data_IF_466546843752
#
_entry.id   IF_466546843752
#
_cell.length_a   1.000
_cell.length_b   1.000
_cell.length_c   1.000
_cell.angle_alpha   90.00
_cell.angle_beta   90.00
_cell.angle_gamma   90.00
#
_symmetry.space_group_name_H-M   'P 1'
#
loop_
_entity.id
_entity.type
_entity.pdbx_description
1 polymer ?
#
# COMPACT_ATOMS: atom_id res chain seq x y z
N UNK A 1 -27.43 14.75 34.31
CA UNK A 1 -28.17 14.70 32.76
C UNK A 1 -27.39 15.35 32.01
N UNK A 2 -26.38 13.91 31.59
CA UNK A 2 -25.74 13.45 29.77
C UNK A 2 -26.12 12.54 29.73
N UNK A 3 -27.27 12.09 28.89
CA UNK A 3 -27.45 11.16 28.34
C UNK A 3 -27.05 10.79 26.52
N UNK A 4 -26.28 9.82 26.58
CA UNK A 4 -25.81 9.27 25.43
C UNK A 4 -26.05 9.69 24.54
N UNK A 5 -25.08 10.49 23.36
CA UNK A 5 -25.27 10.40 21.99
C UNK A 5 -25.08 9.72 21.03
N UNK A 6 -23.75 8.50 21.56
CA UNK A 6 -22.98 7.21 21.18
C UNK A 6 -24.38 6.54 20.29
N UNK A 7 -25.67 5.97 20.90
CA UNK A 7 -26.40 5.44 20.08
C UNK A 7 -27.12 5.51 19.65
N UNK A 8 -27.38 7.01 18.55
CA UNK A 8 -28.40 7.17 17.83
C UNK A 8 -27.73 6.76 16.34
N UNK A 9 -26.55 6.69 15.73
CA UNK A 9 -25.56 6.63 14.76
C UNK A 9 -26.17 5.30 14.21
N UNK A 10 -26.17 4.23 15.60
CA UNK A 10 -26.16 2.56 14.31
C UNK A 10 -27.41 2.10 14.26
N UNK A 11 -28.31 2.98 14.68
CA UNK A 11 -29.56 2.66 14.15
C UNK A 11 -30.00 3.19 12.79
N UNK A 12 -29.86 3.90 12.52
CA UNK A 12 -29.52 4.93 10.68
C UNK A 12 -29.06 3.85 9.69
N UNK A 13 -28.10 3.51 10.02
CA UNK A 13 -27.10 2.80 8.86
C UNK A 13 -28.00 1.44 8.39
N UNK A 14 -28.50 0.92 9.59
CA UNK A 14 -28.98 -0.91 9.49
C UNK A 14 -30.41 -0.51 8.97
N UNK A 15 -31.01 0.75 9.61
CA UNK A 15 -32.45 0.58 9.19
C UNK A 15 -31.86 1.47 7.11
N UNK A 16 -31.42 2.16 6.97
CA UNK A 16 -30.88 2.53 5.32
C UNK A 16 -31.05 1.19 4.55
N UNK A 17 -29.90 0.02 4.97
CA UNK A 17 -29.59 -0.85 4.16
C UNK A 17 -30.79 -2.13 4.41
N UNK A 18 -31.51 -1.61 5.31
CA UNK A 18 -33.25 -2.60 5.53
C UNK A 18 -34.24 -2.22 4.73
N UNK A 19 -34.50 -0.44 4.49
CA UNK A 19 -35.05 -0.18 3.63
C UNK A 19 -35.42 -0.17 2.14
N UNK A 20 -36.33 -0.58 1.88
CA UNK A 20 -36.85 -1.20 0.52
C UNK A 20 -36.84 -0.50 -0.36
N UNK A 21 -36.89 1.11 -0.35
CA UNK A 21 -37.15 1.94 -1.27
C UNK A 21 -35.68 2.57 -1.82
N UNK A 22 -34.72 1.86 -1.46
CA UNK A 22 -33.17 1.94 -2.21
C UNK A 22 -32.79 0.89 -2.62
N UNK A 23 -32.13 0.90 -3.85
CA UNK A 23 -31.78 -0.13 -5.03
C UNK A 23 -30.83 -1.16 -4.59
N UNK A 24 -30.85 -2.14 -4.97
CA UNK A 24 -29.61 -3.16 -4.45
C UNK A 24 -28.22 -2.68 -4.55
N UNK A 25 -28.02 -1.82 -5.49
CA UNK A 25 -26.94 -0.95 -6.30
C UNK A 25 -26.91 0.13 -5.24
N UNK A 26 -27.73 1.12 -4.97
CA UNK A 26 -27.27 2.28 -3.85
C UNK A 26 -26.89 1.50 -2.68
N UNK A 27 -27.56 0.51 -1.56
CA UNK A 27 -27.19 -0.17 -1.08
C UNK A 27 -25.59 -1.07 -0.92
N UNK A 28 -25.34 -1.36 -2.02
CA UNK A 28 -23.57 -1.62 -2.18
C UNK A 28 -23.56 -0.93 -2.30
N UNK A 29 -22.96 0.46 -2.50
CA UNK A 29 -22.23 1.69 -2.70
C UNK A 29 -22.24 2.10 -1.27
N UNK A 30 -22.96 2.47 -0.33
CA UNK A 30 -23.14 2.76 1.09
C UNK A 30 -22.63 2.10 1.87
N UNK A 31 -22.79 0.44 1.29
CA UNK A 31 -22.37 -0.73 2.06
C UNK A 31 -20.30 -0.24 2.03
N UNK A 32 -20.26 0.10 0.84
CA UNK A 32 -18.26 0.03 0.52
C UNK A 32 -18.04 0.85 1.55
N UNK A 33 -18.61 2.19 1.32
CA UNK A 33 -18.18 3.66 1.56
C UNK A 33 -18.24 3.23 3.41
N UNK A 34 -19.02 2.87 3.65
CA UNK A 34 -19.07 2.51 5.42
C UNK A 34 -18.15 1.68 5.77
N UNK A 35 -18.04 0.18 5.34
CA UNK A 35 -16.46 -0.29 5.30
C UNK A 35 -15.21 0.43 5.02
N UNK A 36 -15.42 1.39 4.56
CA UNK A 36 -13.96 1.67 3.53
C UNK A 36 -13.67 2.76 4.99
N UNK A 37 -14.61 3.40 5.25
CA UNK A 37 -14.35 4.78 6.37
C UNK A 37 -13.99 3.75 7.64
N UNK A 38 -14.50 2.73 7.96
CA UNK A 38 -14.04 2.10 9.13
C UNK A 38 -12.57 1.53 9.36
N UNK A 39 -12.31 1.36 7.77
CA UNK A 39 -10.74 0.73 7.44
C UNK A 39 -9.64 2.39 7.77
N UNK A 40 -10.37 3.33 7.48
CA UNK A 40 -9.99 4.81 7.28
C UNK A 40 -9.51 5.56 9.13
N UNK A 41 -10.17 4.98 9.69
CA UNK A 41 -10.35 5.32 11.03
C UNK A 41 -10.20 4.61 12.13
N UNK A 42 -9.95 3.22 11.48
CA UNK A 42 -9.20 2.01 12.45
C UNK A 42 -10.38 1.94 13.36
N UNK A 43 -11.34 1.71 12.82
CA UNK A 43 -12.95 1.47 13.60
C UNK A 43 -13.23 0.05 13.53
N UNK A 44 -12.52 -1.26 14.13
CA UNK A 44 -12.62 -2.32 14.35
C UNK A 44 -14.09 -2.57 14.64
N UNK A 45 -14.61 -1.79 15.86
CA UNK A 45 -16.00 -2.29 16.40
C UNK A 45 -16.91 -2.09 15.30
N UNK A 46 -17.18 -0.91 14.73
CA UNK A 46 -18.09 -0.34 13.56
C UNK A 46 -17.90 -1.48 12.48
N UNK A 47 -16.94 -2.06 12.07
CA UNK A 47 -16.21 -2.71 10.90
C UNK A 47 -16.65 -3.80 11.26
N UNK A 48 -16.45 -4.69 12.41
CA UNK A 48 -16.97 -6.59 13.14
C UNK A 48 -19.07 -5.93 13.07
N UNK A 49 -19.58 -4.82 13.57
CA UNK A 49 -20.75 -4.56 13.29
C UNK A 49 -21.60 -4.51 11.82
N UNK A 50 -20.71 -3.94 10.93
CA UNK A 50 -21.29 -4.33 9.26
C UNK A 50 -20.98 -5.12 8.89
N UNK A 51 -19.97 -6.49 9.28
CA UNK A 51 -19.92 -7.73 8.16
C UNK A 51 -20.54 -8.66 8.98
N UNK A 52 -20.99 -8.43 10.56
CA UNK A 52 -22.09 -9.45 10.99
C UNK A 52 -23.67 -8.73 10.72
N UNK A 53 -23.70 -7.90 10.18
CA UNK A 53 -25.25 -7.68 9.98
C UNK A 53 -25.21 -7.82 8.46
N UNK A 54 -24.33 -7.67 7.49
CA UNK A 54 -24.34 -8.66 6.03
C UNK A 54 -24.12 -10.20 6.13
N UNK A 55 -23.92 -10.63 7.52
CA UNK A 55 -23.87 -12.23 7.60
C UNK A 55 -25.70 -12.73 7.91
N UNK A 56 -25.86 -11.49 8.41
CA UNK A 56 -27.38 -11.75 9.72
C UNK A 56 -28.50 -11.77 8.80
N UNK A 57 -28.67 -9.97 8.16
CA UNK A 57 -29.81 -9.93 7.84
C UNK A 57 -30.11 -10.54 5.67
N UNK A 58 -31.38 -10.95 6.00
CA UNK A 58 -31.66 -11.43 4.71
C UNK A 58 -31.63 -10.51 3.58
N UNK A 59 -32.02 -9.25 3.84
CA UNK A 59 -31.51 -8.56 2.58
C UNK A 59 -30.21 -7.89 2.01
N UNK A 60 -29.59 -8.95 2.83
CA UNK A 60 -28.15 -8.52 2.31
C UNK A 60 -27.52 -9.43 1.71
N UNK A 61 -28.06 -10.60 1.78
CA UNK A 61 -27.94 -11.96 1.74
C UNK A 61 -26.96 -11.71 0.39
N UNK A 62 -27.12 -11.36 -0.83
CA UNK A 62 -26.72 -10.86 -2.19
C UNK A 62 -25.35 -10.15 -1.64
N UNK A 63 -25.08 -9.79 -0.79
CA UNK A 63 -23.22 -8.99 -0.56
C UNK A 63 -22.42 -10.44 -0.02
N UNK A 64 -23.13 -11.62 0.54
CA UNK A 64 -22.37 -12.30 1.49
C UNK A 64 -21.80 -13.13 0.35
N UNK A 65 -21.76 -13.19 -0.53
CA UNK A 65 -20.85 -13.38 -1.78
C UNK A 65 -20.38 -12.69 -3.03
N UNK A 66 -20.68 -11.42 -2.78
CA UNK A 66 -19.91 -9.98 -3.62
C UNK A 66 -18.59 -9.48 -3.22
N UNK A 67 -17.55 -10.06 -4.15
CA UNK A 67 -16.04 -10.14 -3.91
C UNK A 67 -15.80 -8.58 -4.14
N UNK A 68 -16.34 -7.69 -3.93
CA UNK A 68 -16.29 -6.29 -4.11
C UNK A 68 -16.18 -5.98 -2.22
N UNK A 69 -17.41 -6.85 -1.85
CA UNK A 69 -17.55 -6.34 -0.44
C UNK A 69 -16.34 -7.22 0.47
N UNK A 70 -16.34 -8.93 -0.03
CA UNK A 70 -14.98 -9.20 0.54
C UNK A 70 -13.62 -8.83 0.24
N UNK A 71 -13.34 -7.81 -0.88
CA UNK A 71 -12.19 -7.01 -0.58
C UNK A 71 -11.87 -6.21 0.19
N UNK A 72 -13.49 -5.45 0.41
CA UNK A 72 -13.48 -4.19 1.43
C UNK A 72 -13.32 -4.49 2.56
N UNK A 73 -13.92 -5.60 3.03
CA UNK A 73 -13.77 -6.29 4.40
C UNK A 73 -11.98 -6.71 4.66
N UNK A 74 -11.60 -7.61 3.98
CA UNK A 74 -10.30 -7.89 4.25
C UNK A 74 -8.97 -6.54 4.01
N UNK A 75 -9.28 -5.45 3.43
CA UNK A 75 -8.57 -3.88 2.92
C UNK A 75 -8.97 -4.01 4.62
N UNK A 76 -10.23 -3.67 5.23
CA UNK A 76 -10.77 -2.92 6.59
C UNK A 76 -10.33 -3.79 7.65
N UNK A 77 -10.18 -5.15 7.82
CA UNK A 77 -9.31 -5.52 8.88
C UNK A 77 -8.29 -5.45 8.78
N UNK A 78 -7.49 -5.47 7.50
CA UNK A 78 -6.07 -5.26 7.39
C UNK A 78 -5.60 -3.68 8.21
N UNK A 79 -6.31 -2.79 7.51
CA UNK A 79 -5.72 -1.79 8.15
C UNK A 79 -6.38 -1.56 9.84
N UNK A 80 -7.24 -1.73 10.17
CA UNK A 80 -7.27 -2.79 11.47
C UNK A 80 -6.55 -2.77 12.30
N UNK A 81 -5.70 -3.92 11.54
CA UNK A 81 -4.46 -5.17 12.07
C UNK A 81 -5.17 -6.38 12.88
N UNK A 82 -6.40 -6.68 11.83
CA UNK A 82 -7.41 -8.11 12.00
C UNK A 82 -6.56 -9.09 11.25
N UNK A 83 -5.40 -9.16 11.10
CA UNK A 83 -4.98 -10.25 9.95
C UNK A 83 -5.70 -11.88 9.79
N UNK A 84 -6.21 -12.00 11.00
CA UNK A 84 -6.66 -13.08 10.96
C UNK A 84 -7.79 -13.29 10.93
N UNK A 85 -8.96 -12.10 10.87
CA UNK A 85 -10.09 -11.98 10.09
C UNK A 85 -10.18 -11.23 8.56
N UNK A 86 -9.30 -10.69 8.01
CA UNK A 86 -8.50 -10.66 6.48
C UNK A 86 -9.05 -12.08 6.20
N UNK A 87 -7.68 -12.69 6.71
CA UNK A 87 -7.68 -13.94 5.96
C UNK A 87 -8.86 -15.10 5.93
N UNK A 88 -9.39 -15.06 6.87
CA UNK A 88 -10.83 -15.56 7.10
C UNK A 88 -12.10 -15.12 5.85
N UNK A 89 -12.25 -14.13 5.71
CA UNK A 89 -12.83 -13.22 4.64
C UNK A 89 -12.33 -13.11 3.43
N UNK A 90 -10.80 -13.67 3.14
CA UNK A 90 -10.14 -14.20 1.78
C UNK A 90 -10.61 -15.54 1.57
N UNK A 91 -10.38 -16.27 2.28
CA UNK A 91 -10.44 -18.10 2.55
C UNK A 91 -12.30 -18.28 2.06
N UNK A 92 -13.16 -17.60 2.30
CA UNK A 92 -14.28 -17.21 2.07
C UNK A 92 -14.96 -17.07 0.17
N UNK A 93 -13.50 -17.04 -0.27
CA UNK A 93 -13.71 -16.54 -1.69
C UNK A 93 -13.61 -17.49 -2.60
N UNK A 94 -14.42 -18.23 -3.47
CA UNK A 94 -14.10 -19.28 -3.62
C UNK A 94 -13.45 -18.92 -5.51
N UNK A 95 -13.79 -17.87 -5.98
CA UNK A 95 -12.16 -17.51 -7.01
C UNK A 95 -11.65 -16.29 -6.55
N UNK A 96 -10.47 -16.01 -6.05
CA UNK A 96 -10.09 -14.76 -5.75
C UNK A 96 -9.69 -13.86 -6.61
N UNK A 97 -9.57 -12.97 -7.28
CA UNK A 97 -9.28 -12.07 -8.25
C UNK A 97 -7.87 -11.39 -7.80
N UNK A 98 -7.28 -10.96 -8.65
CA UNK A 98 -6.28 -10.02 -8.65
C UNK A 98 -6.04 -8.96 -7.60
N UNK A 99 -7.64 -8.16 -7.38
CA UNK A 99 -8.09 -7.39 -6.56
C UNK A 99 -7.85 -8.10 -5.38
N UNK A 100 -8.43 -9.38 -4.59
CA UNK A 100 -8.40 -9.68 -3.30
C UNK A 100 -6.91 -9.88 -3.26
N UNK A 101 -6.23 -10.65 -4.04
CA UNK A 101 -5.16 -11.43 -4.17
C UNK A 101 -4.13 -9.95 -3.32
N UNK A 102 -4.13 -8.64 -3.79
CA UNK A 102 -3.35 -7.16 -4.04
C UNK A 102 -4.21 -6.94 -2.36
N UNK A 103 -5.38 -6.76 -2.24
CA UNK A 103 -5.75 -6.32 -0.76
C UNK A 103 -5.31 -6.98 0.55
N UNK A 104 -4.71 -8.54 0.09
CA UNK A 104 -4.47 -9.03 1.23
C UNK A 104 -2.72 -8.99 1.40
N UNK A 105 -2.41 -9.01 0.11
CA UNK A 105 -0.39 -8.43 0.04
C UNK A 105 -0.41 -7.17 0.62
N UNK A 106 -0.99 -6.24 0.06
CA UNK A 106 -1.16 -4.93 1.18
C UNK A 106 -1.07 -4.65 2.37
N UNK A 107 -2.34 -5.56 2.87
CA UNK A 107 -2.52 -5.33 4.07
C UNK A 107 -1.13 -6.03 4.89
N UNK A 108 -0.67 -7.16 4.53
CA UNK A 108 0.85 -7.91 4.93
C UNK A 108 1.61 -6.86 5.46
N UNK A 109 1.98 -6.32 3.62
CA UNK A 109 3.09 -5.08 3.89
C UNK A 109 2.88 -4.00 4.39
N UNK A 110 1.85 -3.40 4.79
CA UNK A 110 1.27 -2.36 5.55
C UNK A 110 1.11 -2.67 7.10
N UNK A 111 1.30 -3.72 7.53
CA UNK A 111 1.51 -3.81 9.10
C UNK A 111 2.96 -4.81 9.35
N UNK A 112 3.77 -4.42 8.46
CA UNK A 112 5.19 -5.40 8.34
C UNK A 112 5.79 -6.77 8.16
N UNK A 113 4.55 -7.48 8.24
CA UNK A 113 4.73 -8.80 7.82
C UNK A 113 5.22 -9.08 6.17
N UNK A 114 6.37 -8.33 6.10
CA UNK A 114 6.69 -8.55 4.75
C UNK A 114 7.21 -9.95 4.02
N UNK A 115 7.30 -10.93 4.88
CA UNK A 115 7.73 -12.16 4.66
C UNK A 115 6.41 -13.26 4.59
N UNK A 116 5.00 -12.92 4.92
CA UNK A 116 3.71 -13.24 4.33
C UNK A 116 3.36 -12.76 3.25
N UNK A 117 3.76 -11.57 3.09
CA UNK A 117 3.46 -10.65 1.68
C UNK A 117 4.02 -11.54 0.74
N UNK A 118 5.49 -12.10 0.67
CA UNK A 118 5.85 -12.31 -0.08
C UNK A 118 5.18 -14.01 -0.28
N UNK A 119 5.05 -15.00 0.34
CA UNK A 119 5.15 -16.08 0.70
C UNK A 119 3.08 -15.96 0.15
N UNK A 120 2.31 -14.94 0.21
CA UNK A 120 0.89 -14.84 -0.85
C UNK A 120 1.34 -14.23 -2.39
N UNK A 121 2.54 -13.69 -2.31
CA UNK A 121 2.71 -13.61 -3.60
C UNK A 121 3.20 -15.01 -4.69
N UNK A 122 3.91 -15.28 -3.81
CA UNK A 122 4.68 -16.63 -4.91
C UNK A 122 3.36 -17.61 -4.72
N UNK A 123 2.05 -17.66 -3.51
CA UNK A 123 0.86 -18.81 -3.99
C UNK A 123 0.32 -18.01 -4.80
N UNK A 124 -0.01 -16.79 -5.11
CA UNK A 124 -0.89 -16.23 -6.39
C UNK A 124 -0.17 -16.76 -7.69
N UNK A 125 0.95 -17.02 -7.57
CA UNK A 125 1.70 -16.74 -9.24
C UNK A 125 0.93 -18.10 -9.09
N UNK A 126 1.59 -19.87 -8.33
CA UNK A 126 1.16 -20.83 -8.35
C UNK A 126 -0.74 -21.18 -9.08
N UNK A 127 -1.00 -20.34 -8.35
CA UNK A 127 -2.36 -20.60 -8.88
C UNK A 127 -2.85 -19.75 -10.23
N UNK A 128 -1.28 -19.37 -10.70
CA UNK A 128 -1.85 -18.68 -11.96
C UNK A 128 -2.27 -17.27 -11.90
N UNK A 129 -2.43 -16.73 -10.99
CA UNK A 129 -3.42 -15.34 -10.98
C UNK A 129 -2.15 -14.20 -11.49
N UNK A 130 -1.94 -13.17 -12.45
CA UNK A 130 -1.08 -12.39 -12.95
C UNK A 130 -1.14 -11.39 -12.01
N UNK A 131 0.70 -11.57 -11.14
CA UNK A 131 0.29 -10.17 -10.45
C UNK A 131 0.43 -8.70 -11.36
N UNK A 132 0.01 -7.54 -10.98
CA UNK A 132 -0.12 -6.19 -11.92
C UNK A 132 0.90 -5.15 -10.65
N UNK A 133 0.82 -3.55 -11.01
CA UNK A 133 1.59 -2.75 -11.04
C UNK A 133 1.34 -2.59 -9.20
N UNK A 134 -0.01 -2.97 -9.26
CA UNK A 134 -0.41 -2.44 -7.82
C UNK A 134 0.52 -4.02 -6.42
N UNK A 135 0.46 -5.03 -7.35
CA UNK A 135 1.20 -6.20 -6.64
C UNK A 135 2.64 -6.13 -6.86
N UNK A 136 3.45 -5.86 -7.37
CA UNK A 136 4.58 -5.67 -7.51
C UNK A 136 5.16 -4.39 -6.89
N UNK A 137 3.98 -3.11 -6.38
CA UNK A 137 4.85 -1.94 -5.81
C UNK A 137 4.73 -2.45 -4.30
N UNK A 138 3.59 -3.34 -3.82
CA UNK A 138 4.09 -3.70 -2.52
C UNK A 138 4.53 -5.01 -2.48
N UNK A 139 5.27 -6.03 -2.97
CA UNK A 139 6.41 -6.49 -3.19
C UNK A 139 7.93 -5.92 -2.93
N UNK A 140 7.79 -5.23 -4.43
CA UNK A 140 9.19 -4.24 -3.90
C UNK A 140 9.41 -3.67 -2.74
N UNK A 141 8.18 -3.01 -1.88
CA UNK A 141 8.41 -2.56 -0.65
C UNK A 141 8.73 -3.66 0.45
N UNK A 142 7.79 -5.09 0.30
CA UNK A 142 8.60 -6.24 1.28
C UNK A 142 10.12 -6.37 1.15
N UNK A 143 10.05 -6.42 -0.01
CA UNK A 143 11.86 -7.06 -0.30
C UNK A 143 12.98 -5.73 -0.10
N UNK A 144 12.57 -4.67 0.14
CA UNK A 144 13.41 -3.12 0.95
C UNK A 144 13.08 -3.71 1.89
N UNK A 145 12.30 -3.94 2.51
CA UNK A 145 12.03 -3.62 3.79
C UNK A 145 12.49 -4.76 4.93
N UNK A 146 13.36 -6.27 4.01
CA UNK A 146 13.94 -7.01 4.65
C UNK A 146 15.00 -7.48 3.95
N UNK A 147 15.51 -6.39 2.83
CA UNK A 147 16.86 -6.27 2.38
C UNK A 147 17.24 -7.60 1.25
N UNK A 148 16.03 -7.56 0.89
CA UNK A 148 16.20 -8.75 -0.17
C UNK A 148 16.99 -8.24 -1.78
N UNK A 149 17.70 -8.61 -2.18
CA UNK A 149 18.30 -7.33 -3.47
C UNK A 149 18.51 -8.32 -4.46
N UNK A 150 18.43 -9.74 -4.35
CA UNK A 150 18.10 -10.80 -5.22
C UNK A 150 16.57 -11.21 -6.18
N UNK A 151 15.66 -10.98 -5.02
CA UNK A 151 14.73 -11.20 -4.87
C UNK A 151 14.23 -9.92 -5.80
N UNK A 152 14.21 -8.90 -5.00
CA UNK A 152 14.18 -7.07 -5.93
C UNK A 152 14.39 -7.21 -7.29
N UNK A 153 15.76 -7.80 -7.78
CA UNK A 153 16.14 -7.59 -9.09
C UNK A 153 15.56 -9.24 -9.71
N UNK A 154 14.93 -10.20 -9.32
CA UNK A 154 13.85 -10.92 -9.93
C UNK A 154 12.92 -10.24 -10.47
N UNK A 155 12.32 -9.79 -9.41
CA UNK A 155 11.35 -9.02 -9.92
C UNK A 155 11.49 -7.68 -10.78
N UNK A 156 12.18 -7.05 -10.85
CA UNK A 156 12.34 -6.13 -11.49
C UNK A 156 12.57 -6.38 -12.79
N UNK A 157 13.44 -7.65 -12.82
CA UNK A 157 13.54 -8.21 -14.52
C UNK A 157 11.93 -8.51 -14.82
N UNK A 158 11.13 -9.01 -14.43
CA UNK A 158 9.83 -8.88 -14.67
C UNK A 158 9.15 -8.14 -15.10
N UNK A 159 8.89 -7.03 -14.14
CA UNK A 159 8.38 -5.70 -14.37
C UNK A 159 8.85 -5.20 -15.74
N UNK A 160 10.16 -5.10 -16.33
CA UNK A 160 10.93 -4.67 -17.20
C UNK A 160 10.48 -5.98 -18.43
N UNK A 161 10.50 -6.96 -18.19
CA UNK A 161 9.91 -8.23 -19.25
C UNK A 161 8.08 -7.66 -19.89
N UNK A 162 7.16 -6.88 -18.99
CA UNK A 162 5.95 -6.71 -18.55
C UNK A 162 5.57 -5.13 -19.81
N UNK A 163 6.87 -4.88 -20.01
CA UNK A 163 6.95 -3.18 -19.99
C UNK A 163 6.22 -2.10 -19.54
N UNK A 164 6.26 -2.65 -18.24
CA UNK A 164 5.21 -1.83 -16.74
C UNK A 164 5.94 -0.79 -16.46
N UNK A 165 7.01 -0.55 -16.85
CA UNK A 165 8.14 0.60 -16.79
C UNK A 165 7.97 1.94 -17.56
N UNK A 166 7.09 1.68 -18.96
CA UNK A 166 7.31 2.37 -20.22
C UNK A 166 5.68 3.18 -20.03
N UNK A 167 5.06 3.13 -18.93
CA UNK A 167 3.71 3.60 -18.99
C UNK A 167 4.40 5.03 -18.37
N UNK A 168 4.10 6.14 -18.64
CA UNK A 168 4.18 7.07 -17.66
C UNK A 168 3.25 7.18 -16.55
N UNK A 169 2.01 6.67 -16.41
CA UNK A 169 1.25 6.26 -15.40
C UNK A 169 1.90 5.63 -14.33
N UNK A 170 3.07 5.11 -14.47
CA UNK A 170 3.50 3.85 -13.64
C UNK A 170 4.87 4.76 -12.85
N UNK A 171 4.62 5.90 -12.27
CA UNK A 171 5.82 6.71 -11.63
C UNK A 171 5.89 5.57 -9.97
N UNK A 172 4.43 5.46 -9.28
CA UNK A 172 4.68 4.63 -8.50
C UNK A 172 5.43 3.18 -8.26
N UNK A 173 5.29 2.76 -9.08
CA UNK A 173 6.00 1.43 -9.11
C UNK A 173 7.80 1.77 -9.37
N UNK A 174 8.53 2.78 -10.27
CA UNK A 174 9.32 3.01 -10.76
C UNK A 174 9.79 3.40 -9.11
N UNK A 175 9.17 4.73 -8.63
CA UNK A 175 9.44 4.84 -7.30
C UNK A 175 9.66 3.54 -6.22
N UNK A 176 8.57 2.73 -6.37
CA UNK A 176 9.31 1.42 -5.65
C UNK A 176 10.36 0.98 -5.76
N UNK A 177 10.81 0.77 -6.83
CA UNK A 177 11.59 0.07 -7.35
C UNK A 177 13.40 0.81 -7.08
N UNK A 178 13.16 2.08 -6.82
CA UNK A 178 14.77 2.92 -6.39
C UNK A 178 14.54 2.86 -4.65
N UNK A 179 13.44 3.00 -4.10
CA UNK A 179 13.24 2.85 -3.04
C UNK A 179 13.43 1.61 -2.32
N UNK A 180 13.27 0.25 -3.01
CA UNK A 180 13.95 -0.97 -2.58
C UNK A 180 15.21 -1.06 -2.86
N UNK A 181 16.09 -0.51 -3.91
CA UNK A 181 17.21 -0.68 -3.99
C UNK A 181 18.13 0.25 -3.48
N UNK A 182 17.65 1.42 -2.99
CA UNK A 182 18.18 2.02 -2.23
C UNK A 182 18.07 1.33 -0.34
N UNK A 183 16.91 0.93 -0.05
CA UNK A 183 17.14 0.05 1.18
C UNK A 183 17.47 -1.00 1.22
N UNK A 184 18.30 -1.61 0.40
CA UNK A 184 18.86 -2.92 0.22
C UNK A 184 20.30 -2.57 0.00
N UNK A 185 20.91 -1.20 -0.03
CA UNK A 185 22.45 -0.86 -0.23
C UNK A 185 22.85 -0.98 -2.10
N UNK A 186 21.95 -1.19 -2.77
CA UNK A 186 22.25 -1.58 -4.10
C UNK A 186 22.57 -0.20 -4.79
N UNK A 187 23.01 0.60 -4.55
CA UNK A 187 22.83 2.58 -4.72
C UNK A 187 22.99 2.43 -5.83
N UNK A 188 23.99 1.65 -6.84
CA UNK A 188 24.49 1.95 -8.45
C UNK A 188 23.03 1.53 -9.14
N UNK A 189 22.49 0.56 -8.28
CA UNK A 189 20.99 -0.09 -9.09
C UNK A 189 20.11 0.87 -9.07
N UNK A 190 19.68 1.51 -7.91
CA UNK A 190 19.10 2.79 -6.92
C UNK A 190 19.52 3.94 -8.51
N UNK A 191 20.73 4.10 -8.26
CA UNK A 191 20.67 5.39 -9.59
C UNK A 191 20.22 5.45 -10.74
N UNK A 192 20.77 3.90 -11.19
CA UNK A 192 20.55 3.50 -12.89
C UNK A 192 19.11 3.69 -13.15
N UNK A 193 18.20 3.10 -11.82
CA UNK A 193 16.83 2.95 -12.35
C UNK A 193 15.94 4.17 -12.16
N UNK A 194 16.86 5.07 -10.88
CA UNK A 194 16.23 6.72 -11.28
C UNK A 194 16.86 7.28 -12.46
N UNK A 195 18.08 7.22 -13.45
CA UNK A 195 17.63 7.66 -14.49
C UNK A 195 16.80 7.25 -15.23
N UNK A 196 16.57 6.25 -15.30
CA UNK A 196 16.18 5.71 -16.72
C UNK A 196 14.09 6.23 -16.27
N UNK A 197 13.82 6.80 -15.28
CA UNK A 197 12.64 6.91 -15.05
C UNK A 197 12.32 8.20 -15.77
N UNK A 198 10.58 8.23 -16.38
CA UNK A 198 10.65 9.30 -17.44
C UNK A 198 10.27 10.76 -16.54
N UNK A 199 9.65 10.16 -14.96
CA UNK A 199 8.99 11.55 -14.00
C UNK A 199 9.83 10.85 -12.87
N UNK A 200 10.21 12.12 -12.44
CA UNK A 200 10.88 11.66 -11.41
C UNK A 200 10.15 12.97 -10.06
N UNK A 201 9.52 12.36 -8.95
CA UNK A 201 8.67 12.99 -8.42
C UNK A 201 9.87 13.50 -6.46
N UNK A 202 9.09 14.21 -5.96
CA UNK A 202 9.43 14.35 -4.72
C UNK A 202 10.00 12.99 -3.65
N UNK A 203 8.88 11.76 -4.01
CA UNK A 203 9.38 10.36 -3.01
C UNK A 203 10.52 10.22 -4.02
N UNK A 204 10.30 10.03 -5.20
CA UNK A 204 11.35 9.60 -5.90
C UNK A 204 13.11 9.98 -5.54
N UNK A 205 12.67 11.12 -5.59
CA UNK A 205 14.11 11.92 -5.40
C UNK A 205 14.28 11.78 -4.04
N UNK A 206 13.99 11.52 -2.40
CA UNK A 206 13.52 11.73 -1.35
C UNK A 206 14.35 10.25 -1.55
N UNK A 207 13.69 9.08 -2.28
CA UNK A 207 14.15 7.45 -1.93
C UNK A 207 15.64 7.76 -2.29
N UNK A 208 16.30 8.20 -3.39
CA UNK A 208 17.80 7.83 -3.42
C UNK A 208 18.10 8.59 -2.85
N UNK A 209 18.23 10.16 -2.37
CA UNK A 209 18.93 10.96 -1.40
C UNK A 209 18.56 9.71 -0.36
N UNK A 210 18.04 9.53 0.77
CA UNK A 210 18.04 8.93 1.63
C UNK A 210 18.52 7.68 1.81
N UNK A 211 18.46 7.08 0.21
CA UNK A 211 19.99 5.52 0.47
C UNK A 211 20.84 6.00 0.49
N UNK A 212 21.71 6.62 -0.17
CA UNK A 212 22.99 7.59 0.11
C UNK A 212 22.81 7.78 1.35
N UNK A 213 22.29 8.27 1.86
CA UNK A 213 22.51 9.06 3.62
C UNK A 213 22.46 8.00 4.07
N UNK A 214 21.76 6.71 4.08
CA UNK A 214 21.56 5.68 5.08
C UNK A 214 22.71 4.76 5.29
N UNK A 215 23.20 4.72 3.69
CA UNK A 215 24.44 3.96 3.52
C UNK A 215 25.61 4.87 3.76
N UNK A 216 25.80 5.73 4.34
CA UNK A 216 27.21 6.57 4.54
C UNK A 216 27.87 7.53 3.84
N UNK A 217 27.14 7.72 2.57
CA UNK A 217 27.36 8.36 1.66
C UNK A 217 26.75 9.79 1.54
N UNK A 218 27.12 10.59 2.30
CA UNK A 218 26.90 11.71 2.62
C UNK A 218 26.73 12.91 1.56
N UNK A 219 28.34 12.87 0.59
CA UNK A 219 28.66 13.72 -0.80
C UNK A 219 27.77 13.12 -1.32
N UNK A 220 27.60 12.06 -1.86
CA UNK A 220 26.46 11.73 -3.03
C UNK A 220 25.29 12.46 -2.85
N UNK A 221 24.52 12.14 -1.19
CA UNK A 221 23.12 12.44 -0.80
C UNK A 221 23.16 14.07 -1.35
N UNK A 222 23.81 14.77 -0.82
CA UNK A 222 24.00 15.89 -1.06
C UNK A 222 23.92 16.80 -2.21
N UNK A 223 24.98 16.05 -2.90
CA UNK A 223 24.77 16.47 -4.42
C UNK A 223 23.46 15.61 -5.56
N UNK A 224 22.80 14.83 -4.84
CA UNK A 224 21.59 14.19 -5.39
C UNK A 224 20.51 15.28 -4.91
N UNK A 225 20.29 15.78 -3.59
CA UNK A 225 19.54 16.62 -3.39
C UNK A 225 20.08 18.19 -3.92
N UNK A 226 21.01 18.97 -4.69
CA UNK A 226 21.52 20.02 -5.00
C UNK A 226 20.67 19.84 -6.69
N UNK A 227 21.10 18.13 -6.78
CA UNK A 227 20.16 18.16 -8.21
C UNK A 227 18.45 18.10 -8.67
N UNK A 228 18.07 17.65 -7.37
CA UNK A 228 16.61 17.95 -7.05
C UNK A 228 16.25 19.23 -7.17
N UNK A 229 16.98 20.01 -6.63
CA UNK A 229 16.77 21.62 -6.65
C UNK A 229 16.71 21.87 -7.95
N UNK A 230 18.17 22.17 -8.61
CA UNK A 230 18.05 22.66 -9.91
C UNK A 230 16.73 22.26 -11.04
N UNK A 231 16.43 20.82 -10.72
CA UNK A 231 15.22 20.61 -11.48
C UNK A 231 13.82 20.92 -11.01
N UNK A 232 13.75 22.06 -9.70
CA UNK A 232 12.70 22.42 -9.66
C UNK A 232 11.72 21.80 -8.66
N UNK A 233 12.04 20.83 -8.02
CA UNK A 233 11.36 19.58 -7.56
C UNK A 233 11.41 19.90 -5.90
N UNK A 234 10.17 20.78 -5.34
CA UNK A 234 9.99 21.36 -4.10
C UNK A 234 10.44 20.16 -2.58
N UNK A 235 11.64 19.87 -2.53
CA UNK A 235 11.90 19.27 -1.36
C UNK A 235 10.73 18.91 -0.18
N UNK A 236 10.53 18.38 0.60
CA UNK A 236 9.73 18.17 1.66
C UNK A 236 10.65 17.35 3.25
N UNK A 237 9.49 17.50 4.31
CA UNK A 237 10.35 16.95 5.66
C UNK A 237 11.12 15.63 5.42
N UNK A 238 10.49 14.38 4.78
CA UNK A 238 11.17 13.39 4.48
C UNK A 238 13.03 13.90 3.50
N UNK A 239 12.68 14.41 2.69
CA UNK A 239 13.78 14.77 2.27
C UNK A 239 14.44 15.78 2.66
N UNK A 240 14.38 16.70 3.73
CA UNK A 240 15.23 17.36 4.46
C UNK A 240 15.88 16.60 5.76
N UNK A 241 15.11 15.64 6.17
CA UNK A 241 15.64 14.64 7.13
C UNK A 241 16.77 13.87 6.55
N UNK A 242 16.97 13.32 5.35
CA UNK A 242 17.48 12.90 4.92
C UNK A 242 18.93 13.69 4.39
N UNK A 243 18.88 14.92 4.32
CA UNK A 243 19.72 15.82 3.94
C UNK A 243 20.39 15.96 5.33
N UNK A 244 19.99 16.46 6.29
CA UNK A 244 20.77 16.28 7.67
C UNK A 244 21.28 15.47 8.02
N UNK A 245 20.70 14.24 7.70
CA UNK A 245 21.93 12.92 8.34
C UNK A 245 22.63 12.71 7.25
N UNK A 246 22.80 12.93 5.41
CA UNK A 246 23.65 13.41 4.82
C UNK A 246 25.00 14.45 5.46
N UNK A 247 24.16 15.47 6.03
CA UNK A 247 25.01 16.55 7.08
C UNK A 247 25.96 16.05 7.85
N UNK A 248 25.37 15.39 8.60
CA UNK A 248 25.89 14.49 9.85
C UNK A 248 26.96 14.16 9.98
N UNK A 249 26.87 13.25 8.30
CA UNK A 249 27.82 12.04 8.40
C UNK A 249 28.97 12.95 7.32
N UNK A 250 29.05 14.06 6.94
CA UNK A 250 29.78 14.80 5.94
C UNK A 250 30.72 15.99 6.48
N UNK A 251 30.06 15.67 8.31
CA UNK A 251 30.53 16.96 9.05
C UNK A 251 30.14 18.21 8.49
N UNK A 252 29.31 18.39 7.45
CA UNK A 252 29.38 19.58 6.43
C UNK A 252 27.99 20.27 7.10
N UNK A 253 28.47 21.45 8.15
CA UNK A 253 27.83 22.61 8.80
C UNK A 253 27.34 23.70 8.01
N UNK A 254 27.91 23.51 6.62
CA UNK A 254 27.63 24.73 6.07
C UNK A 254 26.65 24.81 5.09
N UNK A 255 25.51 23.50 5.44
CA UNK A 255 24.39 23.35 4.27
C UNK A 255 23.39 23.50 5.24
N UNK A 256 23.15 23.61 6.46
CA UNK A 256 22.23 23.54 8.19
C UNK A 256 21.53 24.94 7.27
#
# INVERSE_FOLDING_TARGET
MLQDHSTRCHGSEALFLMDCRYSHHEKKISLLESIKACGERKDLGKGIQIHADILRFEGLNLFKKDICIHNALISMYTKCGHLVKAQEVFDQIPTPSPVSWNARISGYTQNGLNELALNCFRLMQEKGISPNSVTFTCILKACGSLRLAKEGETIHAEIKKRGLLLLERNVVLGTALVDMYSKCGALEKARDTFEQLPVKNVVTWSALIGGYAHHGHGDEALKFFRQMQDARVSPNAVTYMCVLKACGITRSLKIG
#
